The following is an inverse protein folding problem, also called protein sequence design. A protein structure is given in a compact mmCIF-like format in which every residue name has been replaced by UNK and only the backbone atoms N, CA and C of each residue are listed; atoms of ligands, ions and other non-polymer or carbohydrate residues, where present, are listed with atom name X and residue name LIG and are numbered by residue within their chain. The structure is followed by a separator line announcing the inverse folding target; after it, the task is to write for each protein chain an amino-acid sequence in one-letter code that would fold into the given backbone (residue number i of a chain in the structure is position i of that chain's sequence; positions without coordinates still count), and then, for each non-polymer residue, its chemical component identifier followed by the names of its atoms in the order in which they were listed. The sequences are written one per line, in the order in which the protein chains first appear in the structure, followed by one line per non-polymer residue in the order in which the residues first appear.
data_IF_699105701535
#
_entry.id   IF_699105701535
#
_cell.length_a   1.000
_cell.length_b   1.000
_cell.length_c   1.000
_cell.angle_alpha   90.00
_cell.angle_beta   90.00
_cell.angle_gamma   90.00
#
_symmetry.space_group_name_H-M   'P 1'
#
loop_
_entity.id
_entity.type
_entity.pdbx_description
1 polymer ?
#
# COMPACT_ATOMS: atom_id res chain seq x y z
N UNK A 1 -0.74 -7.46 6.22
CA UNK A 1 -1.13 -6.51 6.60
C UNK A 1 -0.62 -5.06 7.46
N UNK A 2 -0.20 -4.18 7.06
CA UNK A 2 -0.47 -3.75 8.73
C UNK A 2 -0.81 -2.57 8.53
N UNK A 3 -1.24 -2.08 9.69
CA UNK A 3 -2.21 -0.36 10.13
C UNK A 3 -1.68 0.07 10.97
N UNK A 4 -1.69 1.40 11.10
CA UNK A 4 -1.85 2.34 12.68
C UNK A 4 -2.98 3.43 12.64
N UNK A 5 -3.65 3.65 13.13
CA UNK A 5 -4.74 4.71 13.73
C UNK A 5 -4.30 5.61 14.49
N UNK A 6 -4.01 6.70 13.69
CA UNK A 6 -4.31 8.01 14.85
C UNK A 6 -4.19 9.38 14.10
N UNK A 7 -4.06 10.65 15.03
CA UNK A 7 -4.21 11.99 13.69
C UNK A 7 -3.36 12.30 12.90
N UNK A 8 -3.15 12.24 11.69
CA UNK A 8 -1.79 12.81 10.83
C UNK A 8 -1.17 13.62 11.08
N UNK A 9 -0.11 13.73 11.39
CA UNK A 9 0.57 15.20 12.01
C UNK A 9 1.99 15.74 11.33
N UNK A 10 2.16 15.04 9.95
CA UNK A 10 3.24 15.30 9.29
C UNK A 10 3.71 14.67 8.35
N UNK A 11 3.67 15.22 7.25
CA UNK A 11 3.61 14.44 6.00
C UNK A 11 5.53 15.56 5.38
N UNK A 12 6.71 15.09 5.68
CA UNK A 12 7.65 15.18 5.14
C UNK A 12 8.03 15.80 3.59
N UNK A 13 9.09 15.42 2.86
CA UNK A 13 8.84 16.24 2.12
C UNK A 13 8.88 14.88 0.83
N UNK A 14 7.36 14.97 -0.17
CA UNK A 14 7.37 14.38 -1.27
C UNK A 14 8.14 14.30 -2.32
N UNK A 15 8.93 13.16 -3.23
CA UNK A 15 9.32 12.97 -4.23
C UNK A 15 8.24 12.43 -4.92
N UNK A 16 7.47 12.99 -6.52
CA UNK A 16 7.02 12.42 -7.02
C UNK A 16 7.79 11.90 -8.44
N UNK A 17 7.12 10.48 -8.26
CA UNK A 17 7.77 9.45 -9.38
C UNK A 17 6.63 8.72 -10.37
N UNK A 18 6.50 9.64 -11.57
CA UNK A 18 5.59 8.59 -12.12
C UNK A 18 4.05 8.82 -11.43
N UNK A 19 3.54 7.65 -11.47
CA UNK A 19 2.05 7.68 -10.32
C UNK A 19 1.64 7.03 -8.67
N UNK A 20 3.38 7.74 -8.15
CA UNK A 20 3.76 6.95 -6.52
C UNK A 20 4.11 8.40 -6.15
N UNK A 21 4.07 8.87 -4.56
CA UNK A 21 4.56 9.79 -4.79
C UNK A 21 5.55 8.99 -3.29
N UNK A 22 6.88 9.48 -3.17
CA UNK A 22 7.49 9.26 -1.86
C UNK A 22 7.62 10.41 -0.94
N UNK A 23 7.26 9.56 0.39
CA UNK A 23 7.44 10.37 1.45
C UNK A 23 8.73 10.02 2.32
N UNK A 24 9.30 11.11 2.53
CA UNK A 24 10.60 10.37 3.65
C UNK A 24 10.01 10.32 4.85
N UNK A 25 9.32 10.96 5.10
CA UNK A 25 8.78 10.39 7.02
C UNK A 25 7.32 11.22 6.74
N UNK A 26 5.82 10.29 7.20
CA UNK A 26 4.81 10.55 7.98
C UNK A 26 4.57 10.31 9.23
N UNK A 27 4.23 11.30 9.77
CA UNK A 27 3.54 10.69 11.78
C UNK A 27 2.26 10.62 11.28
N UNK A 28 1.67 9.59 12.31
CA UNK A 28 0.60 9.49 12.42
C UNK A 28 0.39 8.90 13.74
N UNK A 29 -0.03 9.72 14.78
CA UNK A 29 -0.08 9.27 16.21
C UNK A 29 0.99 9.47 16.78
N UNK A 30 1.11 8.25 17.21
CA UNK A 30 2.89 7.84 18.22
C UNK A 30 4.08 7.48 16.98
N UNK A 31 3.57 6.95 15.77
CA UNK A 31 4.22 6.32 14.70
C UNK A 31 4.96 7.21 14.29
N UNK A 32 5.81 6.61 13.38
CA UNK A 32 6.54 7.38 12.53
C UNK A 32 7.23 6.38 11.16
N UNK A 33 6.59 6.38 9.92
CA UNK A 33 7.04 5.69 9.10
C UNK A 33 7.56 6.48 7.96
N UNK A 34 8.78 5.83 7.87
CA UNK A 34 9.88 6.17 6.82
C UNK A 34 9.70 5.80 6.15
N UNK A 35 10.18 6.69 4.60
CA UNK A 35 10.10 6.24 3.19
C UNK A 35 9.38 5.40 2.74
N UNK A 36 7.82 5.88 3.06
CA UNK A 36 6.93 5.17 2.60
C UNK A 36 6.61 5.95 1.24
N UNK A 37 5.93 4.85 0.00
CA UNK A 37 5.38 5.46 -1.32
C UNK A 37 4.08 5.55 -0.98
N UNK A 38 3.06 5.86 -1.66
CA UNK A 38 2.04 6.10 -2.22
C UNK A 38 1.33 5.97 -3.47
N UNK A 39 0.07 6.02 -4.06
CA UNK A 39 0.17 6.11 -4.86
C UNK A 39 -0.57 7.33 -5.42
N UNK A 40 -0.20 8.60 -6.30
CA UNK A 40 -0.77 9.97 -6.46
C UNK A 40 -2.65 9.93 -6.12
N UNK A 41 -3.21 8.63 -6.72
CA UNK A 41 -4.71 8.51 -6.03
C UNK A 41 -5.03 8.41 -5.10
N UNK A 42 -4.38 7.80 -3.99
CA UNK A 42 -4.26 7.65 -2.54
C UNK A 42 -3.91 9.01 -1.75
N UNK A 43 -2.76 9.60 -2.34
CA UNK A 43 -2.51 10.66 -1.58
C UNK A 43 -3.01 11.77 -1.52
N UNK A 44 -4.23 11.94 -2.37
CA UNK A 44 -5.42 13.03 -2.56
C UNK A 44 -6.23 12.88 -0.92
N UNK A 45 -5.85 11.77 -0.59
CA UNK A 45 -6.77 11.39 0.96
C UNK A 45 -5.49 11.44 2.22
N UNK A 46 -4.72 12.02 2.02
CA UNK A 46 -4.11 12.33 2.90
C UNK A 46 -4.10 13.75 3.55
N UNK A 47 -4.41 13.91 4.76
CA UNK A 47 -5.09 15.66 4.96
C UNK A 47 -4.37 15.33 6.05
N UNK A 48 -3.14 16.45 6.59
CA UNK A 48 -2.92 16.60 7.94
C UNK A 48 -3.33 17.82 8.76
N UNK A 49 -4.10 18.05 7.96
CA UNK A 49 -5.26 19.49 8.35
C UNK A 49 -6.52 18.75 9.10
N UNK A 50 -6.77 17.74 8.88
CA UNK A 50 -8.24 16.88 8.87
C UNK A 50 -8.11 16.95 10.52
N UNK A 51 -9.70 17.00 10.92
CA UNK A 51 -9.99 16.97 12.56
C UNK A 51 -10.11 15.29 12.59
N UNK A 52 -9.60 14.43 13.38
CA UNK A 52 -10.12 13.16 13.66
C UNK A 52 -8.51 12.26 13.36
N UNK A 53 -8.62 10.99 13.49
CA UNK A 53 -7.99 9.66 13.00
C UNK A 53 -8.06 9.23 11.89
N UNK A 54 -6.99 9.12 11.12
CA UNK A 54 -6.97 8.40 10.21
C UNK A 54 -6.49 6.93 10.10
N UNK A 55 -6.76 5.96 9.40
CA UNK A 55 -5.94 4.63 9.56
C UNK A 55 -4.98 4.36 8.48
N UNK A 56 -4.04 4.49 8.26
CA UNK A 56 -3.26 4.08 7.42
C UNK A 56 -2.58 2.44 7.44
N UNK A 57 -3.23 1.62 6.21
CA UNK A 57 -2.99 0.66 5.93
C UNK A 57 -1.82 0.70 4.91
N UNK A 58 -0.42 -0.54 5.40
CA UNK A 58 0.79 -0.19 4.75
C UNK A 58 1.36 -1.95 4.62
N UNK A 59 1.94 -2.34 3.39
CA UNK A 59 2.65 -3.16 3.24
C UNK A 59 4.12 -2.79 2.73
N UNK A 60 5.14 -3.87 3.04
CA UNK A 60 6.43 -3.54 2.59
C UNK A 60 7.50 -4.48 2.12
N UNK A 61 7.77 -4.88 0.92
CA UNK A 61 9.01 -5.53 0.86
C UNK A 61 10.11 -5.03 0.57
N UNK A 62 11.88 -6.21 0.43
CA UNK A 62 12.77 -5.34 0.28
C UNK A 62 12.82 -4.66 -1.18
N UNK A 63 11.98 -5.50 -1.90
CA UNK A 63 12.27 -4.93 -3.41
C UNK A 63 11.28 -3.26 -3.96
N UNK A 64 9.87 -3.36 -3.21
CA UNK A 64 9.31 -2.20 -3.37
C UNK A 64 9.19 -1.57 -2.33
N UNK A 65 9.86 -1.34 -1.57
CA UNK A 65 10.05 -0.66 0.01
C UNK A 65 8.31 -0.24 0.79
N UNK A 66 8.23 0.08 1.39
CA UNK A 66 7.14 -0.01 2.26
C UNK A 66 6.01 1.13 1.55
N UNK A 67 4.94 0.58 0.93
CA UNK A 67 3.67 1.32 0.48
C UNK A 67 2.29 1.83 0.85
N UNK A 68 2.03 2.54 1.23
CA UNK A 68 0.26 2.81 1.20
C UNK A 68 -0.50 2.39 0.66
N UNK A 69 -1.22 1.33 0.73
CA UNK A 69 -2.35 0.29 0.02
C UNK A 69 -3.41 0.94 0.34
N UNK A 70 -4.11 1.26 1.48
CA UNK A 70 -5.79 1.71 2.03
C UNK A 70 -5.16 2.98 3.03
N UNK A 71 -6.51 3.60 2.88
CA UNK A 71 -6.29 4.61 3.83
C UNK A 71 -7.80 4.68 4.25
N UNK A 72 -7.79 5.31 5.47
CA UNK A 72 -9.13 5.10 6.37
C UNK A 72 -9.63 6.51 6.61
N UNK A 73 -10.38 7.83 6.24
CA UNK A 73 -10.59 8.99 6.78
C UNK A 73 -11.47 9.65 8.04
N UNK A 74 -10.83 9.98 8.92
CA UNK A 74 -11.64 10.36 9.98
C UNK A 74 -12.99 10.29 9.71
N UNK A 75 -13.87 10.32 8.19
CA UNK A 75 -15.14 10.22 8.36
C UNK A 75 -15.60 9.16 8.02
N UNK A 76 -14.65 8.00 8.12
CA UNK A 76 -14.90 6.86 7.88
C UNK A 76 -14.87 6.52 6.54
N UNK A 77 -14.09 6.91 5.79
CA UNK A 77 -14.56 5.99 4.27
C UNK A 77 -13.56 5.54 4.10
N UNK A 78 -13.40 4.19 3.88
CA UNK A 78 -12.28 3.38 3.59
C UNK A 78 -11.76 3.15 1.82
N UNK A 79 -10.66 4.38 1.89
CA UNK A 79 -10.46 4.32 0.49
C UNK A 79 -9.06 2.84 -0.50
N UNK A 80 -8.92 2.12 -0.93
CA UNK A 80 -7.79 1.40 -1.41
C UNK A 80 -7.63 0.92 -2.91
N UNK A 81 -6.34 0.77 -3.22
CA UNK A 81 -5.57 0.82 -4.53
C UNK A 81 -6.34 -0.79 -5.24
N UNK A 82 -7.03 -0.49 -6.52
CA UNK A 82 -7.67 -1.32 -6.93
C UNK A 82 -6.39 -2.48 -7.21
N UNK A 83 -6.47 -3.73 -7.21
CA UNK A 83 -5.34 -4.47 -7.97
C UNK A 83 -5.54 -5.74 -8.45
N UNK A 84 -5.42 -6.32 -9.86
CA UNK A 84 -6.27 -7.54 -10.70
C UNK A 84 -5.47 -8.73 -9.23
N UNK A 85 -6.32 -9.11 -8.68
CA UNK A 85 -5.74 -10.73 -8.33
C UNK A 85 -5.25 -11.60 -9.37
N UNK A 86 -5.83 -11.65 -10.36
CA UNK A 86 -6.04 -12.87 -11.49
C UNK A 86 -4.36 -12.72 -12.54
N UNK A 87 -4.18 -10.99 -12.09
CA UNK A 87 -2.86 -10.35 -12.67
C UNK A 87 -1.33 -10.50 -11.82
N UNK A 88 -1.71 -10.69 -10.28
CA UNK A 88 -0.86 -11.43 -9.87
C UNK A 88 -0.59 -12.80 -9.38
N UNK A 89 -1.83 -13.20 -9.67
CA UNK A 89 -1.76 -14.84 -9.68
C UNK A 89 -1.00 -15.29 -10.78
N UNK A 90 -1.24 -14.78 -11.57
CA UNK A 90 -0.34 -15.07 -13.09
C UNK A 90 1.03 -15.06 -12.98
N UNK A 91 1.54 -14.02 -12.15
CA UNK A 91 2.81 -13.79 -11.70
C UNK A 91 3.67 -14.33 -11.23
N UNK A 92 3.21 -14.99 -10.23
CA UNK A 92 3.12 -15.96 -8.65
C UNK A 92 3.30 -16.92 -9.54
N UNK A 93 2.59 -17.42 -10.30
CA UNK A 93 2.77 -19.17 -10.98
C UNK A 93 3.90 -18.76 -12.24
N UNK A 94 4.28 -17.85 -12.73
CA UNK A 94 5.19 -17.35 -13.84
C UNK A 94 6.52 -17.65 -13.03
N UNK A 95 6.34 -16.71 -11.70
CA UNK A 95 7.69 -17.17 -11.04
C UNK A 95 8.31 -18.66 -10.18
N UNK A 96 7.23 -19.16 -9.79
CA UNK A 96 7.28 -20.40 -9.72
C UNK A 96 8.14 -21.31 -10.66
N UNK A 97 7.28 -20.93 -11.58
CA UNK A 97 7.74 -22.09 -13.15
C UNK A 97 9.03 -21.43 -13.34
N UNK A 98 9.69 -20.67 -13.04
CA UNK A 98 10.76 -19.80 -13.49
C UNK A 98 12.01 -20.41 -12.40
N UNK A 99 11.68 -20.89 -11.45
CA UNK A 99 12.21 -21.07 -10.58
C UNK A 99 13.81 -21.99 -11.00
N UNK A 100 13.90 -23.32 -11.60
CA UNK A 100 14.65 -23.89 -12.05
C UNK A 100 15.98 -23.17 -13.25
N UNK A 101 15.16 -21.93 -13.60
CA UNK A 101 15.67 -21.30 -14.69
C UNK A 101 16.80 -20.05 -13.75
N UNK A 102 17.87 -20.69 -13.17
CA UNK A 102 18.77 -19.84 -12.62
C UNK A 102 18.42 -19.25 -10.89
N UNK A 103 16.95 -19.89 -11.00
CA UNK A 103 16.83 -19.61 -9.54
C UNK A 103 16.22 -17.69 -9.73
N UNK A 104 16.02 -17.10 -10.68
CA UNK A 104 15.12 -16.04 -11.02
C UNK A 104 13.95 -15.69 -10.02
N UNK A 105 13.45 -16.78 -10.25
CA UNK A 105 11.95 -16.70 -9.84
C UNK A 105 11.86 -16.77 -7.84
N UNK A 106 12.50 -16.59 -7.53
CA UNK A 106 13.08 -17.06 -5.76
C UNK A 106 13.64 -15.56 -5.50
N UNK A 107 13.81 -14.35 -6.18
CA UNK A 107 14.01 -12.98 -6.25
C UNK A 107 12.83 -12.25 -6.55
N UNK A 108 12.06 -12.56 -7.08
CA UNK A 108 10.76 -11.94 -7.07
C UNK A 108 9.29 -12.96 -6.53
N UNK A 109 9.26 -13.88 -6.00
CA UNK A 109 8.46 -14.43 -5.30
C UNK A 109 7.89 -13.64 -4.05
N UNK A 110 8.88 -13.31 -3.10
CA UNK A 110 8.18 -12.62 -1.53
C UNK A 110 7.78 -11.23 -2.04
N UNK A 111 8.25 -10.56 -3.16
CA UNK A 111 7.07 -9.13 -3.81
C UNK A 111 6.03 -9.48 -4.26
N UNK A 112 6.00 -10.77 -5.00
CA UNK A 112 4.60 -11.24 -5.74
C UNK A 112 3.82 -11.41 -4.65
N UNK A 113 4.47 -12.22 -3.11
CA UNK A 113 3.42 -12.81 -2.25
C UNK A 113 2.99 -11.80 -1.34
N UNK A 114 3.33 -10.67 -1.38
CA UNK A 114 3.29 -9.78 -0.49
C UNK A 114 2.14 -8.76 -1.34
N UNK A 115 2.42 -8.88 -2.59
CA UNK A 115 1.08 -8.37 -3.67
C UNK A 115 -0.10 -9.28 -3.11
N UNK A 116 -0.17 -10.37 -3.28
CA UNK A 116 -0.98 -11.76 -3.06
C UNK A 116 -1.55 -11.24 -2.04
N UNK A 117 -1.13 -11.18 -0.75
CA UNK A 117 -1.63 -11.08 0.53
C UNK A 117 -2.09 -9.74 0.55
N UNK A 118 -1.78 -8.61 -0.37
CA UNK A 118 -2.77 -7.08 -0.71
C UNK A 118 -4.12 -7.38 -1.24
N UNK A 119 -3.46 -8.16 -2.27
CA UNK A 119 -5.20 -8.81 -3.09
C UNK A 119 -6.00 -9.43 -2.05
N UNK A 120 -6.22 -9.95 -1.29
CA UNK A 120 -6.94 -11.19 -0.25
C UNK A 120 -7.47 -9.96 0.81
N UNK A 121 -6.66 -9.14 1.61
CA UNK A 121 -6.59 -7.65 2.28
C UNK A 121 -7.66 -6.75 1.60
N UNK A 122 -7.39 -6.54 -0.06
CA UNK A 122 -8.57 -5.66 -0.32
C UNK A 122 -9.95 -6.31 -0.70
N UNK A 123 -10.34 -7.73 -0.60
CA UNK A 123 -11.72 -8.11 -0.63
C UNK A 123 -12.32 -7.74 0.67
N UNK A 124 -11.35 -8.09 1.66
CA UNK A 124 -12.01 -7.51 3.14
C UNK A 124 -12.40 -6.00 3.40
N UNK A 125 -11.15 -5.50 2.44
CA UNK A 125 -12.06 -3.81 2.64
C UNK A 125 -12.80 -3.78 1.51
N UNK A 126 -13.25 -4.22 0.75
CA UNK A 126 -14.38 -4.06 -0.28
C UNK A 126 -15.61 -4.75 0.62
N UNK A 127 -15.52 -5.68 1.10
CA UNK A 127 -16.91 -6.50 2.06
C UNK A 127 -16.85 -5.67 3.33
N UNK A 128 -15.94 -4.38 4.09
CA UNK A 128 -16.58 -3.61 4.58
C UNK A 128 -16.79 -2.18 3.91
N UNK A 129 -17.29 -2.08 2.88
CA UNK A 129 -17.70 -0.86 2.26
C UNK A 129 -17.33 0.04 1.32
N UNK A 130 -15.46 -0.15 1.45
CA UNK A 130 -14.43 0.32 0.89
C UNK A 130 -14.61 0.87 -0.72
N UNK A 131 -13.89 1.89 -1.23
CA UNK A 131 -13.85 2.48 -2.36
C UNK A 131 -12.66 2.03 -3.34
N UNK A 132 -12.53 1.59 -4.26
CA UNK A 132 -11.33 0.84 -5.13
C UNK A 132 -11.25 2.14 -6.07
N UNK A 133 -9.68 2.85 -5.46
CA UNK A 133 -9.18 3.54 -6.75
C UNK A 133 -8.26 3.15 -7.98
N UNK A 134 -7.96 3.40 -8.71
CA UNK A 134 -7.45 2.93 -9.82
C UNK A 134 -6.06 3.32 -9.63
N UNK A 135 -4.83 2.64 -9.82
CA UNK A 135 -3.53 3.49 -9.73
C UNK A 135 -3.10 4.19 -10.83
#
# INVERSE_FOLDING_TARGET
MRSVTGRLSLLGNGIVAGKFSKYSVVKIGDIVLNNIHIAESLDSFLNVHAQGDTTIYWNGNWLSGRQIRAIRTPSGDLYYLKRSILFVTFFVIFSILTIPILGFGLLLLPALLADFNYCLAATEFKAQGGIPIPL
#
